data_IF_421057377835
#
_entry.id   IF_421057377835
#
_cell.length_a   1.000
_cell.length_b   1.000
_cell.length_c   1.000
_cell.angle_alpha   90.00
_cell.angle_beta   90.00
_cell.angle_gamma   90.00
#
_symmetry.space_group_name_H-M   'P 1'
#
loop_
_entity.id
_entity.type
_entity.pdbx_description
1 polymer ?
#
# COMPACT_ATOMS: atom_id res chain seq x y z
N UNK A 1 -37.34 26.58 5.77
CA UNK A 1 -36.46 25.62 5.02
C UNK A 1 -35.70 25.55 6.73
N UNK A 2 -35.78 24.54 7.02
CA UNK A 2 -34.24 24.29 7.67
C UNK A 2 -33.07 23.59 7.28
N UNK A 3 -32.39 24.56 7.42
CA UNK A 3 -30.41 23.87 6.89
C UNK A 3 -29.91 23.06 7.52
N UNK A 4 -30.38 21.62 6.93
CA UNK A 4 -29.33 20.08 7.71
C UNK A 4 -27.88 20.72 7.80
N UNK A 5 -27.72 21.10 8.85
CA UNK A 5 -25.73 20.78 9.72
C UNK A 5 -25.64 19.46 9.68
N UNK A 6 -24.96 19.42 7.86
CA UNK A 6 -23.59 18.54 8.16
C UNK A 6 -22.83 18.11 8.61
N UNK A 7 -22.94 17.18 9.46
CA UNK A 7 -21.77 16.81 10.30
C UNK A 7 -20.51 16.94 9.67
N UNK A 8 -19.80 17.40 10.74
CA UNK A 8 -18.12 17.65 10.12
C UNK A 8 -17.85 16.50 10.15
N UNK A 9 -16.68 16.52 8.94
CA UNK A 9 -15.93 15.27 8.79
C UNK A 9 -15.16 14.72 9.61
N UNK A 10 -15.33 13.25 9.83
CA UNK A 10 -14.93 12.41 10.32
C UNK A 10 -12.70 13.25 10.33
N UNK A 11 -12.09 13.13 11.73
CA UNK A 11 -10.74 13.63 11.89
C UNK A 11 -9.57 12.24 11.60
N UNK A 12 -9.33 11.81 10.60
CA UNK A 12 -8.55 10.62 10.42
C UNK A 12 -7.10 11.21 10.75
N UNK A 13 -6.51 9.49 11.47
CA UNK A 13 -4.95 9.81 11.57
C UNK A 13 -4.74 9.60 10.36
N UNK A 14 -3.12 10.02 10.79
CA UNK A 14 -1.89 9.77 9.43
C UNK A 14 -1.78 8.32 8.65
N UNK A 15 -2.23 7.39 9.56
CA UNK A 15 -2.74 6.12 8.84
C UNK A 15 -3.96 5.66 7.97
N UNK A 16 -5.12 6.13 8.80
CA UNK A 16 -5.81 5.24 8.02
C UNK A 16 -5.64 7.03 6.85
N UNK A 17 -4.99 8.27 6.84
CA UNK A 17 -5.27 9.07 5.71
C UNK A 17 -4.04 7.95 4.52
N UNK A 18 -3.09 7.83 5.24
CA UNK A 18 -1.93 6.92 3.67
C UNK A 18 -2.98 5.91 3.60
N UNK A 19 -3.42 4.76 4.34
CA UNK A 19 -3.90 3.47 3.96
C UNK A 19 -5.31 4.44 2.64
N UNK A 20 -5.78 4.93 3.10
CA UNK A 20 -6.81 5.44 2.07
C UNK A 20 -6.29 6.26 0.67
N UNK A 21 -5.22 6.93 1.12
CA UNK A 21 -4.95 7.41 -0.39
C UNK A 21 -3.80 6.42 -1.06
N UNK A 22 -3.42 5.42 -0.11
CA UNK A 22 -2.81 4.44 -1.01
C UNK A 22 -3.82 3.83 -2.07
N UNK A 23 -5.37 3.24 -1.77
CA UNK A 23 -6.08 2.67 -2.05
C UNK A 23 -6.34 3.52 -3.75
N UNK A 24 -6.60 5.00 -3.52
CA UNK A 24 -6.70 5.53 -4.63
C UNK A 24 -5.72 5.87 -5.62
N UNK A 25 -4.29 5.90 -4.89
CA UNK A 25 -3.20 5.57 -6.25
C UNK A 25 -3.66 4.74 -6.81
N UNK A 26 -3.03 3.54 -6.55
CA UNK A 26 -3.64 2.40 -7.03
C UNK A 26 -4.55 2.35 -7.78
N UNK A 27 -5.87 2.84 -7.57
CA UNK A 27 -7.52 2.30 -7.89
C UNK A 27 -7.18 3.32 -9.40
N UNK A 28 -6.77 4.53 -8.93
CA UNK A 28 -6.04 5.05 -10.33
C UNK A 28 -5.49 4.68 -11.36
N UNK A 29 -3.96 4.53 -11.03
CA UNK A 29 -3.70 3.70 -11.84
C UNK A 29 -4.00 2.27 -12.70
N UNK A 30 -4.85 1.76 -12.07
CA UNK A 30 -5.91 0.22 -12.35
C UNK A 30 -6.85 1.38 -13.17
N UNK A 31 -7.37 2.55 -13.23
CA UNK A 31 -8.37 2.58 -14.38
C UNK A 31 -8.00 3.75 -15.23
N UNK A 32 -6.92 4.13 -15.08
CA UNK A 32 -6.51 5.23 -15.93
C UNK A 32 -5.38 4.65 -17.20
N UNK A 33 -4.69 3.51 -17.00
CA UNK A 33 -3.99 3.05 -18.02
C UNK A 33 -4.10 1.33 -18.48
N UNK A 34 -5.43 0.91 -18.07
CA UNK A 34 -5.49 -0.01 -18.61
C UNK A 34 -6.20 -0.06 -20.07
N UNK A 35 -5.99 -1.22 -21.17
CA UNK A 35 -6.40 -0.37 -22.22
C UNK A 35 -5.58 0.13 -22.96
N UNK A 36 -4.55 0.90 -22.93
CA UNK A 36 -3.83 1.54 -23.67
C UNK A 36 -2.45 0.68 -24.19
N UNK A 37 -2.57 0.29 -25.42
CA UNK A 37 -1.90 -0.13 -26.26
C UNK A 37 0.13 -0.08 -26.09
N UNK A 38 0.23 -1.79 -26.22
CA UNK A 38 1.34 -2.14 -25.21
C UNK A 38 2.04 -3.05 -25.91
N UNK A 39 3.27 -2.99 -25.97
CA UNK A 39 4.38 -3.99 -26.67
C UNK A 39 5.50 -4.14 -26.43
N UNK A 40 6.42 -5.19 -25.89
CA UNK A 40 7.94 -5.79 -25.71
C UNK A 40 8.85 -4.17 -25.15
N UNK A 41 8.92 -4.00 -26.83
CA UNK A 41 9.65 -2.18 -26.62
C UNK A 41 9.00 -1.25 -26.18
N UNK A 42 7.45 -0.42 -25.88
CA UNK A 42 7.10 0.30 -25.27
C UNK A 42 6.82 -0.05 -23.85
N UNK A 43 6.63 -0.95 -23.33
CA UNK A 43 6.60 -1.39 -21.76
C UNK A 43 6.85 -0.57 -20.87
N UNK A 44 8.22 -0.49 -21.24
CA UNK A 44 9.54 -0.08 -20.05
C UNK A 44 9.27 1.41 -20.06
N UNK A 45 8.82 2.15 -21.28
CA UNK A 45 8.90 3.85 -21.45
C UNK A 45 7.13 3.78 -20.90
N UNK A 46 6.21 3.05 -21.01
CA UNK A 46 5.01 3.47 -20.18
C UNK A 46 4.62 2.75 -18.86
N UNK A 47 5.84 1.86 -18.20
CA UNK A 47 6.29 2.07 -16.92
C UNK A 47 6.66 2.85 -16.07
N UNK A 48 7.82 3.80 -16.71
CA UNK A 48 8.38 5.29 -16.39
C UNK A 48 7.52 6.40 -16.22
N UNK A 49 6.66 6.42 -17.23
CA UNK A 49 5.97 7.51 -17.74
C UNK A 49 4.39 7.38 -16.71
N UNK A 50 4.17 6.35 -16.11
CA UNK A 50 3.29 6.18 -14.87
C UNK A 50 3.86 6.38 -13.64
N UNK A 51 4.89 5.90 -13.45
CA UNK A 51 6.02 5.98 -12.11
C UNK A 51 5.84 7.50 -12.05
N UNK A 52 6.04 8.37 -12.75
CA UNK A 52 6.36 10.14 -13.26
C UNK A 52 5.54 10.17 -12.45
N UNK A 53 4.20 10.15 -13.12
CA UNK A 53 2.63 11.10 -13.31
C UNK A 53 2.39 10.46 -11.52
N UNK A 54 2.61 9.61 -11.11
CA UNK A 54 2.01 9.14 -9.81
C UNK A 54 2.90 9.48 -8.57
N UNK A 55 4.27 9.38 -9.13
CA UNK A 55 4.76 10.53 -8.27
C UNK A 55 4.60 11.85 -7.61
N UNK A 56 4.04 12.57 -8.39
CA UNK A 56 3.51 14.14 -8.35
C UNK A 56 2.64 13.57 -7.43
N UNK A 57 1.95 12.93 -7.15
CA UNK A 57 0.40 12.70 -6.08
C UNK A 57 1.20 12.92 -4.86
N UNK A 58 -0.02 13.92 -3.95
CA UNK A 58 0.29 14.29 -2.54
C UNK A 58 1.16 12.93 -1.58
N UNK A 59 2.02 12.73 -0.67
CA UNK A 59 2.26 10.99 0.31
C UNK A 59 2.71 10.14 -0.61
N UNK A 60 3.66 10.62 -1.77
CA UNK A 60 4.01 10.00 -2.78
C UNK A 60 5.63 9.58 -2.39
N UNK A 61 5.85 8.51 -1.67
CA UNK A 61 7.42 8.81 -1.70
C UNK A 61 8.35 7.97 -2.47
N UNK A 62 7.46 7.35 -3.36
CA UNK A 62 8.17 5.63 -4.37
C UNK A 62 7.17 5.21 -5.39
N UNK A 63 7.53 5.31 -6.03
CA UNK A 63 6.50 4.39 -7.13
C UNK A 63 7.08 3.28 -7.95
N UNK A 64 6.77 2.04 -8.26
CA UNK A 64 7.30 1.08 -8.94
C UNK A 64 6.06 0.21 -9.85
N UNK A 65 6.14 0.28 -11.10
CA UNK A 65 4.90 -0.12 -12.02
C UNK A 65 6.08 -0.88 -13.34
N UNK A 66 5.57 -2.19 -13.44
CA UNK A 66 6.05 -3.27 -14.15
C UNK A 66 4.79 -3.73 -15.00
N UNK A 67 5.26 -3.72 -16.12
CA UNK A 67 4.09 -4.26 -17.11
C UNK A 67 4.88 -5.24 -17.95
N UNK A 68 4.21 -6.05 -17.95
CA UNK A 68 4.58 -7.58 -18.74
C UNK A 68 3.90 -8.22 -19.75
N UNK A 69 4.15 -7.74 -20.94
CA UNK A 69 2.95 -8.23 -22.02
C UNK A 69 3.05 -9.36 -22.66
N UNK A 70 3.92 -10.06 -21.93
CA UNK A 70 3.73 -11.49 -22.30
C UNK A 70 3.07 -12.53 -21.76
N UNK A 71 2.34 -11.69 -20.08
CA UNK A 71 1.28 -12.33 -19.73
C UNK A 71 -0.12 -11.91 -20.46
N UNK A 72 -0.03 -11.19 -21.13
CA UNK A 72 -1.67 -10.61 -21.81
C UNK A 72 -1.47 -11.99 -23.05
N UNK A 73 -3.26 -12.10 -24.01
CA UNK A 73 -3.30 -13.12 -24.58
C UNK A 73 -2.59 -12.56 -26.09
N UNK A 74 -3.06 -13.19 -26.97
CA UNK A 74 -2.07 -13.33 -28.32
C UNK A 74 -1.55 -12.20 -28.69
N UNK A 75 -0.20 -11.97 -29.45
CA UNK A 75 0.11 -10.96 -29.80
C UNK A 75 -0.89 -10.78 -31.77
N UNK A 76 -1.03 -9.23 -32.11
CA UNK A 76 -1.19 -9.08 -33.07
C UNK A 76 0.06 -9.46 -34.08
N UNK A 77 -0.20 -9.34 -35.57
CA UNK A 77 0.88 -9.82 -36.44
C UNK A 77 1.25 -8.40 -37.27
N UNK A 78 2.94 -8.19 -37.25
CA UNK A 78 2.99 -7.35 -38.38
C UNK A 78 3.28 -5.47 -37.27
N UNK A 79 2.55 -4.77 -38.23
CA UNK A 79 2.60 -3.27 -37.87
C UNK A 79 1.45 -3.27 -36.58
N UNK A 80 0.61 -3.89 -36.32
CA UNK A 80 -0.29 -4.52 -35.31
C UNK A 80 -0.28 -5.22 -33.99
N UNK A 81 1.05 -5.71 -34.14
CA UNK A 81 1.80 -6.35 -33.11
C UNK A 81 1.86 -6.03 -31.94
N UNK A 82 0.78 -5.55 -31.23
CA UNK A 82 0.80 -4.98 -30.33
C UNK A 82 -0.68 -6.04 -29.26
N UNK A 83 -0.11 -5.46 -27.64
CA UNK A 83 -1.56 -5.63 -27.00
C UNK A 83 -2.58 -4.53 -26.23
N UNK A 84 -3.70 -4.48 -26.02
CA UNK A 84 -3.91 -3.94 -24.68
C UNK A 84 -3.79 -3.99 -23.38
N UNK A 85 -2.96 -3.38 -22.79
CA UNK A 85 -2.35 -3.54 -21.41
C UNK A 85 -3.86 -4.13 -20.48
N UNK A 86 -3.75 -5.16 -19.92
CA UNK A 86 -4.86 -5.63 -19.26
C UNK A 86 -4.41 -6.16 -17.79
N UNK A 87 -5.06 -6.11 -16.63
CA UNK A 87 -4.67 -6.65 -15.39
C UNK A 87 -3.93 -7.52 -15.09
N UNK A 88 -3.66 -8.62 -15.91
CA UNK A 88 -2.13 -9.66 -15.71
C UNK A 88 -1.42 -9.08 -15.90
N UNK A 89 -0.96 -8.16 -16.95
CA UNK A 89 0.34 -7.25 -17.10
C UNK A 89 0.85 -6.44 -16.09
N UNK A 90 0.03 -6.02 -15.29
CA UNK A 90 0.37 -5.03 -14.60
C UNK A 90 0.94 -5.03 -12.69
N UNK A 91 1.80 -4.89 -12.53
CA UNK A 91 2.56 -4.91 -10.78
C UNK A 91 2.58 -3.52 -10.58
N UNK A 92 1.81 -2.61 -9.36
CA UNK A 92 2.24 -1.81 -9.11
C UNK A 92 2.23 -1.52 -7.56
N UNK A 93 3.38 -0.89 -7.01
CA UNK A 93 3.62 -0.65 -5.86
C UNK A 93 3.19 0.91 -5.92
N UNK A 94 3.61 1.29 -4.72
CA UNK A 94 3.41 2.60 -4.00
C UNK A 94 3.73 2.44 -2.60
N UNK A 95 4.52 3.59 -2.23
CA UNK A 95 5.15 4.12 -1.16
C UNK A 95 4.66 4.89 -0.55
N UNK A 96 3.65 5.36 0.70
CA UNK A 96 2.98 6.80 1.40
C UNK A 96 4.19 6.90 1.93
N UNK A 97 4.35 8.23 2.59
CA UNK A 97 5.10 9.09 3.89
C UNK A 97 3.96 10.28 4.73
N UNK A 98 3.64 10.37 5.55
CA UNK A 98 3.43 11.24 6.60
C UNK A 98 4.51 11.34 7.35
N UNK A 99 5.08 12.38 7.75
CA UNK A 99 6.20 12.20 8.90
C UNK A 99 6.61 10.95 9.42
N UNK A 100 6.59 10.37 10.68
CA UNK A 100 7.40 9.08 10.85
C UNK A 100 6.44 7.99 10.57
N UNK A 101 5.04 7.89 9.94
CA UNK A 101 3.94 7.38 8.99
C UNK A 101 4.10 7.18 7.59
N UNK A 102 4.42 5.35 7.62
CA UNK A 102 4.55 4.91 5.70
C UNK A 102 3.60 3.78 6.09
N UNK A 103 3.16 3.76 4.45
CA UNK A 103 2.27 2.66 3.97
C UNK A 103 2.78 2.11 2.32
N UNK A 104 3.05 1.10 2.41
CA UNK A 104 3.51 0.48 1.36
C UNK A 104 2.41 -0.55 0.59
N UNK A 105 1.83 -0.43 -0.56
CA UNK A 105 0.61 -1.10 -1.09
C UNK A 105 1.26 -1.50 -2.55
N UNK A 106 0.26 -2.65 -2.83
CA UNK A 106 0.68 -2.79 -4.24
C UNK A 106 -0.49 -3.88 -4.63
N UNK A 107 -0.96 -3.40 -6.07
CA UNK A 107 -1.37 -3.79 -6.80
C UNK A 107 -0.93 -4.95 -7.55
N UNK A 108 -1.53 -6.38 -7.77
CA UNK A 108 -0.75 -7.16 -8.77
C UNK A 108 -2.08 -7.90 -8.75
N UNK A 109 -1.71 -9.11 -9.75
CA UNK A 109 -2.93 -9.90 -10.81
C UNK A 109 -2.36 -11.02 -9.94
N UNK A 110 -3.78 -12.06 -8.97
CA UNK A 110 -3.17 -13.18 -8.70
C UNK A 110 -4.19 -14.22 -9.84
N UNK A 111 -3.49 -15.04 -10.28
CA UNK A 111 -4.03 -16.24 -11.01
C UNK A 111 -4.75 -17.17 -10.63
N UNK A 112 -4.22 -17.02 -9.09
CA UNK A 112 -5.26 -18.50 -7.92
C UNK A 112 -6.56 -17.87 -7.56
N UNK A 113 -7.03 -16.14 -7.61
CA UNK A 113 -7.99 -15.83 -7.54
C UNK A 113 -8.66 -15.28 -8.65
N UNK A 114 -8.34 -15.00 -10.17
CA UNK A 114 -8.55 -14.76 -11.32
C UNK A 114 -8.80 -12.83 -10.78
N UNK A 115 -8.11 -12.55 -10.25
CA UNK A 115 -8.27 -11.49 -9.79
C UNK A 115 -7.28 -10.21 -9.56
N UNK A 116 -7.46 -8.42 -9.86
CA UNK A 116 -6.37 -7.86 -9.64
C UNK A 116 -6.36 -7.50 -8.22
N UNK A 117 -5.87 -8.28 -7.20
CA UNK A 117 -5.55 -7.73 -5.59
C UNK A 117 -5.00 -6.81 -5.22
N UNK A 118 -5.25 -5.62 -4.69
CA UNK A 118 -4.67 -4.73 -4.24
C UNK A 118 -4.76 -4.74 -2.38
N UNK A 119 -3.64 -4.57 -2.01
CA UNK A 119 -3.29 -4.89 -0.45
C UNK A 119 -2.10 -4.12 -0.04
N UNK A 120 -2.38 -3.65 1.52
CA UNK A 120 -1.36 -3.14 2.18
C UNK A 120 -0.19 -4.39 2.42
N UNK A 121 1.41 -4.11 1.93
CA UNK A 121 2.43 -5.16 2.19
C UNK A 121 3.45 -4.51 3.50
N UNK A 122 3.15 -3.40 3.78
CA UNK A 122 3.83 -3.01 4.83
C UNK A 122 3.47 -1.25 5.28
N UNK A 123 3.64 -1.53 6.45
CA UNK A 123 3.12 -0.35 7.25
C UNK A 123 4.44 -0.09 8.12
N UNK A 124 5.03 1.58 7.97
CA UNK A 124 5.64 1.75 9.49
C UNK A 124 4.89 2.65 10.35
N UNK A 125 4.59 2.51 11.62
CA UNK A 125 3.58 2.89 12.38
C UNK A 125 4.27 3.29 13.58
N UNK A 126 4.80 4.94 14.36
CA UNK A 126 6.04 4.34 15.69
C UNK A 126 5.07 4.40 16.49
N UNK A 127 3.34 4.78 16.72
CA UNK A 127 2.74 5.01 17.41
C UNK A 127 2.34 2.96 17.74
N UNK A 128 2.67 2.40 17.29
CA UNK A 128 2.30 0.73 17.13
C UNK A 128 3.72 -0.07 18.22
N UNK A 129 4.79 0.44 17.55
CA UNK A 129 6.07 0.15 18.20
C UNK A 129 6.20 0.42 19.66
N UNK A 130 5.67 1.36 20.07
CA UNK A 130 6.03 1.83 22.03
C UNK A 130 4.70 0.96 22.51
N UNK A 131 3.62 0.69 21.97
CA UNK A 131 2.53 -0.14 22.43
C UNK A 131 3.02 -1.72 22.63
N UNK A 132 4.11 -2.08 21.47
CA UNK A 132 4.63 -3.49 22.04
C UNK A 132 5.49 -3.83 23.12
N UNK A 133 5.70 -2.67 23.77
CA UNK A 133 7.25 -2.11 24.78
C UNK A 133 6.50 -2.01 25.86
N UNK A 134 5.67 -2.01 25.73
CA UNK A 134 4.61 -1.17 27.26
C UNK A 134 4.11 -2.44 28.28
N UNK A 135 3.99 -3.43 27.70
CA UNK A 135 3.43 -5.33 28.21
C UNK A 135 4.28 -6.10 29.07
N UNK A 136 5.68 -5.41 28.92
CA UNK A 136 6.61 -6.36 29.24
C UNK A 136 6.84 -6.21 30.55
N UNK A 137 6.52 -5.53 31.33
CA UNK A 137 6.79 -5.17 32.78
C UNK A 137 6.72 -6.64 33.87
N UNK A 138 7.22 -6.77 34.53
CA UNK A 138 7.05 -8.15 35.36
C UNK A 138 6.57 -7.52 36.51
N UNK A 139 5.61 -7.59 37.01
CA UNK A 139 4.79 -7.48 38.41
C UNK A 139 6.33 -8.27 39.58
N UNK A 140 6.93 -7.22 39.89
CA UNK A 140 7.90 -7.59 41.13
C UNK A 140 6.54 -8.16 42.00
N UNK A 141 6.79 -9.28 42.78
CA UNK A 141 5.84 -9.93 43.65
C UNK A 141 6.68 -9.30 44.97
N UNK A 142 5.60 -9.24 46.00
CA UNK A 142 5.72 -8.91 47.31
C UNK A 142 6.86 -9.50 48.53
N UNK A 143 7.97 -8.94 48.58
CA UNK A 143 9.17 -9.38 49.23
C UNK A 143 8.85 -10.20 50.27
N UNK A 144 8.58 -11.29 51.02
CA UNK A 144 8.70 -12.22 52.07
C UNK A 144 9.52 -11.49 53.32
N UNK A 145 8.87 -10.97 54.55
CA UNK A 145 9.72 -10.88 55.38
C UNK A 145 10.56 -12.16 56.45
N UNK A 146 12.33 -11.31 56.64
CA UNK A 146 12.98 -12.62 56.99
C UNK A 146 12.38 -12.88 58.57
N UNK A 147 12.13 -14.15 58.91
CA UNK A 147 11.74 -14.57 60.33
C UNK A 147 13.56 -14.47 60.83
N UNK A 148 13.30 -13.29 62.35
CA UNK A 148 14.36 -13.63 63.47
C UNK A 148 14.35 -15.08 63.39
N UNK A 149 15.24 -15.65 63.50
CA UNK A 149 15.64 -16.97 65.06
C UNK A 149 16.52 -16.35 66.00
N UNK A 150 15.67 -15.97 67.14
CA UNK A 150 15.70 -16.05 68.45
C UNK A 150 16.60 -17.01 68.82
N UNK A 151 17.89 -17.06 69.25
CA UNK A 151 18.58 -18.03 70.10
C UNK A 151 18.15 -17.89 71.54
N UNK A 152 18.16 -18.97 72.47
CA UNK A 152 18.27 -19.81 73.71
C UNK A 152 18.97 -20.50 73.77
#
# INVERSE_FOLDING_TARGET
>A
MTASRSAPAPRLSRRETLLFEAGIKLGGVFHQYLGIPVSNRTAASLSRAIEAAVGLQPFVRRVTVRIQPDRGGPLGRGRFAYRYLTPEMLDVRVRLVDGPTGVEARLQHRPDLRYPLMKVVRMDDPERSSRKTRTTRPLRGPSRPRRRRSAG
#
